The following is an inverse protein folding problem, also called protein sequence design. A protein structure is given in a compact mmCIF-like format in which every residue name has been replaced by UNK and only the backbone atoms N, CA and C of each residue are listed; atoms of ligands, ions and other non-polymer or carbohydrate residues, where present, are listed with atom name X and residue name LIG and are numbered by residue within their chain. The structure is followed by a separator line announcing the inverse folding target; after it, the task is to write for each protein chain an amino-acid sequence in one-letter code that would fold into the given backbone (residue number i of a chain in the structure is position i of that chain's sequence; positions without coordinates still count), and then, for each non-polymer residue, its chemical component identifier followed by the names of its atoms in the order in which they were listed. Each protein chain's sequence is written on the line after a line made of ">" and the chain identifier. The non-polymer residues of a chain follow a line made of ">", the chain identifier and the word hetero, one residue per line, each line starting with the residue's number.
data_IF_279957469819
#
_entry.id   IF_279957469819
#
_cell.length_a   1.000
_cell.length_b   1.000
_cell.length_c   1.000
_cell.angle_alpha   90.00
_cell.angle_beta   90.00
_cell.angle_gamma   90.00
#
_symmetry.space_group_name_H-M   'P 1'
#
loop_
_entity.id
_entity.type
_entity.pdbx_description
1 polymer ?
#
# COMPACT_ATOMS: atom_id res chain seq x y z
N UNK A 1 8.10 -57.26 -10.06
CA UNK A 1 9.32 -56.66 -9.14
C UNK A 1 9.78 -55.25 -9.85
N UNK A 2 9.97 -55.85 -10.84
CA UNK A 2 10.72 -54.77 -11.81
C UNK A 2 9.86 -53.77 -12.25
N UNK A 3 8.56 -53.99 -12.57
CA UNK A 3 7.60 -52.92 -12.59
C UNK A 3 7.42 -51.62 -11.91
N UNK A 4 7.13 -52.24 -10.70
CA UNK A 4 6.82 -51.04 -9.24
C UNK A 4 8.32 -50.62 -8.90
N UNK A 5 9.38 -50.96 -9.13
CA UNK A 5 10.55 -50.27 -9.30
C UNK A 5 10.71 -48.90 -9.88
N UNK A 6 10.35 -49.33 -11.79
CA UNK A 6 9.81 -47.98 -12.57
C UNK A 6 9.14 -47.09 -11.97
N UNK A 7 7.40 -47.09 -11.37
CA UNK A 7 7.03 -46.70 -11.11
C UNK A 7 7.15 -45.57 -9.56
N UNK A 8 8.25 -46.17 -8.62
CA UNK A 8 8.35 -45.04 -7.72
C UNK A 8 9.87 -44.31 -8.45
N UNK A 9 10.38 -44.50 -9.20
CA UNK A 9 11.29 -43.57 -9.85
C UNK A 9 10.64 -42.47 -9.97
N UNK A 10 9.62 -42.67 -10.88
CA UNK A 10 8.86 -41.39 -11.63
C UNK A 10 7.99 -40.68 -10.66
N UNK A 11 7.98 -41.16 -9.40
CA UNK A 11 7.21 -40.51 -8.23
C UNK A 11 8.45 -39.08 -7.55
N UNK A 12 9.64 -39.71 -7.37
CA UNK A 12 10.67 -38.83 -7.29
C UNK A 12 11.11 -37.54 -8.19
N UNK A 13 10.79 -38.01 -9.05
CA UNK A 13 11.51 -36.69 -10.13
C UNK A 13 9.64 -35.39 -10.35
N UNK A 14 8.90 -35.89 -9.64
CA UNK A 14 8.02 -34.66 -10.01
C UNK A 14 8.21 -33.60 -8.08
N UNK A 15 9.37 -34.42 -7.23
CA UNK A 15 9.43 -32.86 -6.69
C UNK A 15 10.18 -32.03 -7.03
N UNK A 16 10.15 -31.71 -7.96
CA UNK A 16 10.67 -30.34 -8.67
C UNK A 16 10.64 -29.35 -7.06
N UNK A 17 11.37 -28.59 -6.50
CA UNK A 17 11.58 -27.59 -5.51
C UNK A 17 10.83 -27.04 -6.16
N UNK A 18 9.79 -26.40 -5.77
CA UNK A 18 9.14 -24.93 -6.21
C UNK A 18 9.94 -24.07 -5.36
N UNK A 19 11.16 -24.20 -6.01
CA UNK A 19 11.89 -22.38 -5.40
C UNK A 19 10.39 -21.53 -5.60
N UNK A 20 9.87 -20.94 -4.04
CA UNK A 20 9.16 -20.22 -4.36
C UNK A 20 10.00 -18.92 -5.02
N UNK A 21 9.11 -18.00 -5.76
CA UNK A 21 9.64 -17.14 -6.33
C UNK A 21 10.45 -15.72 -5.85
N UNK A 22 11.11 -15.28 -5.75
CA UNK A 22 11.61 -14.41 -4.92
C UNK A 22 10.85 -12.71 -5.75
N UNK A 23 9.82 -12.69 -5.44
CA UNK A 23 9.44 -11.42 -5.65
C UNK A 23 10.35 -10.62 -6.57
N UNK A 24 10.29 -10.47 -7.92
CA UNK A 24 10.54 -9.40 -8.43
C UNK A 24 10.85 -8.11 -7.66
N UNK A 25 11.89 -7.46 -7.50
CA UNK A 25 12.34 -6.42 -6.45
C UNK A 25 11.60 -5.34 -6.86
N UNK A 26 10.64 -4.87 -6.39
CA UNK A 26 10.25 -3.42 -6.71
C UNK A 26 11.05 -2.16 -6.52
N UNK A 27 11.36 -0.89 -7.71
CA UNK A 27 11.93 0.14 -7.90
C UNK A 27 10.91 1.31 -7.78
N UNK A 28 10.30 1.70 -6.37
CA UNK A 28 9.36 2.06 -6.81
C UNK A 28 9.51 3.95 -6.42
N UNK A 29 8.84 4.74 -6.58
CA UNK A 29 9.14 6.29 -6.20
C UNK A 29 7.45 6.78 -6.06
N UNK A 30 6.70 7.62 -4.84
CA UNK A 30 5.69 8.73 -5.00
C UNK A 30 5.43 9.38 -5.74
N UNK A 31 4.56 8.84 -6.63
CA UNK A 31 3.80 10.19 -7.71
C UNK A 31 3.04 10.79 -7.13
N UNK A 32 3.25 11.90 -6.35
CA UNK A 32 2.28 12.81 -5.67
C UNK A 32 1.15 13.77 -6.62
N UNK A 33 -0.14 13.77 -6.44
CA UNK A 33 -0.65 14.47 -6.78
C UNK A 33 -0.70 15.28 -7.17
N UNK A 34 -1.24 16.22 -8.51
CA UNK A 34 -0.80 17.71 -8.77
C UNK A 34 -2.15 18.36 -9.21
N UNK A 35 -2.39 19.31 -9.18
CA UNK A 35 -3.53 20.79 -9.90
C UNK A 35 -3.88 20.27 -11.46
N UNK A 36 -2.40 19.59 -12.01
CA UNK A 36 -2.79 19.53 -13.70
C UNK A 36 -2.63 18.50 -13.91
N UNK A 37 -2.73 18.11 -15.54
CA UNK A 37 -2.93 16.94 -16.33
C UNK A 37 -1.25 16.56 -16.08
N UNK A 38 -0.92 14.79 -15.46
CA UNK A 38 0.57 14.74 -16.22
C UNK A 38 1.03 14.02 -17.46
N UNK A 39 1.74 15.10 -17.51
CA UNK A 39 2.88 15.36 -19.64
C UNK A 39 4.11 14.27 -19.20
N UNK A 40 4.63 13.97 -20.08
CA UNK A 40 5.68 13.36 -20.36
C UNK A 40 6.91 13.66 -19.35
N UNK A 41 7.11 15.44 -19.60
CA UNK A 41 8.32 16.02 -19.18
C UNK A 41 8.03 15.52 -17.63
N UNK A 42 6.79 15.16 -17.22
CA UNK A 42 6.70 14.41 -15.58
C UNK A 42 7.09 13.45 -15.25
N UNK A 43 6.82 12.64 -16.43
CA UNK A 43 7.48 11.01 -15.96
C UNK A 43 8.74 10.89 -16.21
N UNK A 44 9.57 11.92 -17.01
CA UNK A 44 11.04 11.79 -17.69
C UNK A 44 11.33 11.61 -16.15
N UNK A 45 11.22 12.15 -14.92
CA UNK A 45 12.30 12.43 -13.57
C UNK A 45 12.18 10.96 -13.49
N UNK A 46 10.95 10.05 -13.09
CA UNK A 46 10.64 8.63 -12.81
C UNK A 46 11.48 7.71 -13.61
N UNK A 47 11.82 8.02 -14.70
CA UNK A 47 13.09 7.18 -15.54
C UNK A 47 13.91 7.39 -15.60
N UNK A 48 14.26 8.27 -15.23
CA UNK A 48 15.49 8.90 -14.91
C UNK A 48 16.54 8.12 -14.10
N UNK A 49 15.95 8.02 -12.63
CA UNK A 49 15.95 7.29 -11.02
C UNK A 49 15.93 5.68 -11.99
N UNK A 50 15.76 5.28 -12.83
CA UNK A 50 14.98 3.83 -13.12
C UNK A 50 14.41 2.81 -12.11
N UNK A 51 13.42 4.00 -11.86
CA UNK A 51 12.14 3.46 -11.14
C UNK A 51 11.33 2.49 -12.26
N UNK A 52 10.96 1.14 -11.67
CA UNK A 52 9.82 0.79 -12.41
C UNK A 52 8.19 0.33 -11.85
N UNK A 53 8.29 1.24 -10.76
CA UNK A 53 7.01 1.46 -10.50
C UNK A 53 6.49 2.59 -10.19
N UNK A 54 5.78 3.39 -9.89
CA UNK A 54 5.24 4.90 -9.17
C UNK A 54 3.83 4.44 -8.53
N UNK A 55 3.47 4.99 -6.88
CA UNK A 55 2.58 4.95 -6.26
C UNK A 55 1.46 6.66 -6.77
N UNK A 56 0.90 6.04 -7.35
CA UNK A 56 -0.24 6.83 -7.77
C UNK A 56 -1.24 7.31 -6.83
N UNK A 57 -1.21 8.55 -6.05
CA UNK A 57 -2.05 8.57 -4.62
C UNK A 57 -3.44 9.49 -5.12
N UNK A 58 -4.85 9.16 -5.09
CA UNK A 58 -5.67 10.23 -5.17
C UNK A 58 -6.05 10.49 -3.81
N UNK A 59 -6.77 11.35 -3.71
CA UNK A 59 -7.25 11.95 -1.96
C UNK A 59 -8.85 11.98 -1.87
N UNK A 60 -8.96 11.61 -1.07
CA UNK A 60 -9.94 11.62 -0.11
C UNK A 60 -9.92 13.19 1.25
N UNK A 61 -11.16 13.28 2.21
CA UNK A 61 -10.94 14.70 2.24
C UNK A 61 -11.82 14.09 3.73
N UNK A 62 -11.02 14.79 5.07
CA UNK A 62 -11.81 14.79 5.79
C UNK A 62 -11.95 15.92 6.91
N UNK A 63 -13.09 16.31 7.35
CA UNK A 63 -12.99 17.99 7.84
C UNK A 63 -11.74 17.82 9.33
N UNK A 64 -12.71 16.82 10.49
CA UNK A 64 -11.30 16.49 11.41
C UNK A 64 -11.48 15.36 11.99
N UNK A 65 -10.60 15.59 12.99
CA UNK A 65 -10.17 13.83 13.46
C UNK A 65 -11.56 13.07 13.90
N UNK A 66 -12.34 13.72 14.39
CA UNK A 66 -13.71 13.35 14.52
C UNK A 66 -15.26 13.55 13.44
N UNK A 67 -14.90 13.39 13.21
CA UNK A 67 -15.73 14.04 11.42
C UNK A 67 -16.10 12.27 10.93
N UNK A 68 -16.95 11.98 10.96
CA UNK A 68 -17.33 10.56 10.47
C UNK A 68 -17.36 10.79 8.45
N UNK A 69 -16.89 11.81 7.62
CA UNK A 69 -17.69 11.70 6.21
C UNK A 69 -16.06 12.01 6.18
N UNK A 70 -15.82 10.93 4.95
CA UNK A 70 -14.87 11.07 3.87
C UNK A 70 -15.49 11.48 2.73
N UNK A 71 -15.49 12.70 1.87
CA UNK A 71 -15.56 13.10 0.84
C UNK A 71 -14.68 13.23 -0.60
N UNK A 72 -14.54 12.80 -1.53
CA UNK A 72 -13.38 12.46 -2.64
C UNK A 72 -14.45 13.01 -3.92
N UNK A 73 -13.36 12.89 -5.41
CA UNK A 73 -14.35 13.64 -6.20
C UNK A 73 -14.95 14.32 -6.91
N UNK A 74 -14.66 15.76 -5.56
CA UNK A 74 -15.25 17.36 -5.71
C UNK A 74 -14.54 17.78 -6.92
N UNK A 75 -15.56 18.66 -6.86
CA UNK A 75 -15.30 20.22 -8.69
C UNK A 75 -14.05 20.73 -7.86
N UNK A 76 -13.76 20.60 -6.57
CA UNK A 76 -12.05 21.27 -5.83
C UNK A 76 -11.04 20.87 -5.46
N UNK A 77 -11.06 19.48 -5.91
CA UNK A 77 -10.10 18.71 -5.77
C UNK A 77 -8.96 19.16 -6.87
N UNK A 78 -7.83 18.67 -6.63
CA UNK A 78 -6.58 18.77 -7.48
C UNK A 78 -7.05 17.91 -8.63
N UNK A 79 -6.84 18.04 -9.95
CA UNK A 79 -6.88 16.83 -10.80
C UNK A 79 -6.34 15.60 -10.66
N UNK A 80 -5.48 15.53 -10.10
CA UNK A 80 -4.74 14.27 -10.16
C UNK A 80 -5.42 13.42 -8.68
N UNK A 81 -5.71 14.26 -7.83
CA UNK A 81 -6.78 13.86 -6.58
C UNK A 81 -8.09 12.57 -6.95
N UNK A 82 -8.68 12.79 -7.70
CA UNK A 82 -9.78 12.71 -8.72
C UNK A 82 -9.28 11.03 -9.05
N UNK A 83 -10.66 10.65 -9.53
CA UNK A 83 -10.38 8.81 -10.23
C UNK A 83 -10.03 9.38 -11.46
N UNK A 84 -10.70 10.34 -12.23
CA UNK A 84 -10.16 10.96 -13.02
C UNK A 84 -9.36 11.32 -13.61
N UNK A 85 -8.22 11.93 -12.90
CA UNK A 85 -6.80 12.32 -13.04
C UNK A 85 -5.76 10.96 -12.67
N UNK A 86 -5.93 10.65 -11.29
CA UNK A 86 -5.39 9.00 -11.20
C UNK A 86 -5.66 8.46 -12.53
N UNK A 87 -6.98 8.57 -13.50
CA UNK A 87 -6.80 7.19 -14.41
C UNK A 87 -5.74 7.99 -15.54
N UNK A 88 -6.03 9.10 -15.87
CA UNK A 88 -4.88 10.03 -16.57
C UNK A 88 -3.51 9.52 -16.33
N UNK A 89 -3.40 9.69 -15.35
CA UNK A 89 -1.56 9.47 -14.41
C UNK A 89 -1.07 8.20 -14.46
N UNK A 90 -2.31 7.37 -14.37
CA UNK A 90 -1.81 5.86 -14.30
C UNK A 90 -1.76 5.16 -16.14
N UNK A 91 -2.74 5.77 -17.01
CA UNK A 91 -2.32 5.86 -18.76
C UNK A 91 -1.13 5.95 -19.32
N UNK A 92 -0.48 7.44 -18.75
CA UNK A 92 0.66 7.73 -19.04
C UNK A 92 1.94 7.34 -18.29
N UNK A 93 2.10 6.57 -17.29
CA UNK A 93 3.01 5.82 -16.28
C UNK A 93 2.88 4.55 -17.28
N UNK A 94 1.71 3.62 -17.37
CA UNK A 94 1.79 2.39 -18.40
C UNK A 94 2.41 3.01 -20.39
N UNK A 95 1.84 3.86 -20.37
CA UNK A 95 2.54 4.52 -21.57
C UNK A 95 4.55 4.14 -21.48
N UNK A 96 4.74 4.50 -20.47
CA UNK A 96 6.64 4.43 -20.19
C UNK A 96 7.09 3.54 -19.83
N UNK A 97 6.06 2.36 -19.74
CA UNK A 97 6.02 0.93 -19.00
C UNK A 97 6.89 0.82 -17.37
N UNK A 98 6.18 1.88 -16.62
CA UNK A 98 6.13 2.16 -15.45
C UNK A 98 4.95 1.15 -14.80
N UNK A 99 4.88 0.45 -13.74
CA UNK A 99 3.99 -0.06 -13.11
C UNK A 99 3.14 0.73 -12.10
N UNK A 100 1.92 0.57 -11.39
CA UNK A 100 0.90 1.20 -10.25
C UNK A 100 0.82 0.48 -9.61
N UNK A 101 1.52 1.48 -8.53
CA UNK A 101 0.76 1.25 -7.04
C UNK A 101 -0.54 1.63 -6.84
N UNK A 102 -1.73 1.88 -6.88
CA UNK A 102 -2.88 3.09 -6.86
C UNK A 102 -2.81 3.11 -5.18
N UNK A 103 -2.89 4.26 -4.56
CA UNK A 103 -2.64 4.50 -3.02
C UNK A 103 -3.54 5.53 -2.69
N UNK A 104 -5.03 4.94 -2.65
CA UNK A 104 -6.12 5.85 -2.05
C UNK A 104 -5.91 6.88 -0.61
N UNK A 105 -5.18 7.91 -0.64
CA UNK A 105 -4.71 8.61 0.85
C UNK A 105 -6.22 9.70 1.64
N UNK A 106 -6.04 9.74 2.82
CA UNK A 106 -7.30 10.69 3.32
C UNK A 106 -6.10 11.97 3.80
N UNK A 107 -6.68 13.23 3.21
CA UNK A 107 -6.52 14.47 4.13
C UNK A 107 -6.88 14.49 4.36
N UNK A 108 -6.67 15.13 6.30
CA UNK A 108 -7.19 15.31 7.35
C UNK A 108 -6.95 16.84 7.19
N UNK A 109 -8.18 17.77 7.29
CA UNK A 109 -7.66 19.58 7.05
C UNK A 109 -7.14 19.95 8.26
N UNK A 110 -6.32 20.43 7.91
CA UNK A 110 -4.69 21.65 8.46
C UNK A 110 -3.51 20.04 8.49
N UNK A 111 -3.59 19.17 8.04
CA UNK A 111 -2.48 18.08 8.09
C UNK A 111 -2.40 17.32 9.15
N UNK A 112 -3.58 16.75 10.02
CA UNK A 112 -3.60 16.49 11.11
C UNK A 112 -3.85 15.03 10.61
N UNK A 113 -2.80 14.37 11.70
CA UNK A 113 -2.20 12.92 11.17
C UNK A 113 -3.69 11.74 11.39
N UNK A 114 -3.54 11.03 10.31
CA UNK A 114 -4.69 10.11 10.18
C UNK A 114 -5.09 9.03 11.06
N UNK A 115 -3.67 8.67 11.34
CA UNK A 115 -3.20 7.70 12.87
C UNK A 115 -4.18 7.61 13.75
N UNK A 116 -4.95 9.18 14.02
CA UNK A 116 -5.69 9.38 15.41
C UNK A 116 -7.05 9.68 14.98
N UNK A 117 -7.65 9.90 13.26
CA UNK A 117 -9.29 9.49 13.18
C UNK A 117 -9.67 8.28 14.30
N UNK A 118 -10.66 9.01 14.83
CA UNK A 118 -11.31 8.40 15.70
C UNK A 118 -12.97 8.41 15.47
N UNK A 119 -14.14 7.92 16.11
CA UNK A 119 -15.21 8.73 16.43
C UNK A 119 -15.79 8.35 18.17
N UNK A 120 -16.67 9.07 18.44
CA UNK A 120 -17.22 9.00 19.96
C UNK A 120 -18.55 7.78 20.14
N UNK A 121 -19.04 8.12 18.91
CA UNK A 121 -20.46 6.96 18.46
C UNK A 121 -20.33 6.12 17.75
N UNK A 122 -21.39 5.13 17.89
CA UNK A 122 -21.39 3.78 16.90
C UNK A 122 -22.28 4.36 14.89
N UNK A 123 -23.05 4.90 15.80
CA UNK A 123 -23.59 6.10 14.43
C UNK A 123 -22.59 6.63 13.71
N UNK A 124 -21.51 7.56 13.99
CA UNK A 124 -20.34 8.24 13.47
C UNK A 124 -19.60 7.25 13.02
N UNK A 125 -18.95 5.98 13.66
CA UNK A 125 -18.10 4.91 13.16
C UNK A 125 -18.92 4.32 12.03
N UNK A 126 -19.99 3.82 11.89
CA UNK A 126 -20.70 3.35 10.64
C UNK A 126 -21.16 4.08 9.85
N UNK A 127 -21.01 5.51 9.87
CA UNK A 127 -20.77 6.50 8.84
C UNK A 127 -19.57 6.87 7.94
N UNK A 128 -18.36 6.69 8.92
CA UNK A 128 -16.88 6.38 8.66
C UNK A 128 -16.77 5.22 8.09
N UNK A 129 -17.07 4.21 8.18
CA UNK A 129 -17.07 2.71 7.69
C UNK A 129 -17.54 3.17 6.31
N UNK A 130 -18.57 3.64 6.49
CA UNK A 130 -19.59 3.56 4.71
C UNK A 130 -19.23 4.81 3.99
N UNK A 131 -18.35 5.48 4.32
CA UNK A 131 -17.83 6.73 3.16
C UNK A 131 -16.43 6.30 3.17
N UNK A 132 -15.81 5.46 3.87
CA UNK A 132 -14.46 5.34 3.62
C UNK A 132 -14.76 3.76 2.27
N UNK A 133 -15.33 3.01 2.99
CA UNK A 133 -16.06 1.68 2.04
C UNK A 133 -16.08 2.16 0.66
N UNK A 134 -16.97 3.10 0.40
CA UNK A 134 -17.25 3.80 -1.04
C UNK A 134 -16.15 4.20 -1.28
N UNK A 135 -15.16 5.35 -0.63
CA UNK A 135 -13.58 5.45 -1.54
C UNK A 135 -12.96 4.54 -2.02
N UNK A 136 -12.62 3.61 -1.40
CA UNK A 136 -11.80 2.18 -1.40
C UNK A 136 -12.53 1.29 -2.61
N UNK A 137 -13.48 1.10 -2.42
CA UNK A 137 -14.07 0.61 -3.79
C UNK A 137 -14.21 1.16 -4.83
N UNK A 138 -14.88 2.20 -4.58
CA UNK A 138 -14.34 3.31 -6.51
C UNK A 138 -12.84 2.87 -7.18
N UNK A 139 -11.95 3.52 -5.68
CA UNK A 139 -10.38 3.20 -6.59
C UNK A 139 -10.26 1.69 -6.89
N UNK A 140 -10.55 0.30 -6.04
CA UNK A 140 -10.60 -0.37 -6.50
C UNK A 140 -10.82 -0.92 -7.88
N UNK A 141 -12.26 -0.30 -7.96
CA UNK A 141 -12.64 -0.88 -9.93
C UNK A 141 -11.86 0.03 -10.95
N UNK A 142 -11.39 1.44 -10.42
CA UNK A 142 -10.40 2.06 -11.35
C UNK A 142 -8.87 1.05 -11.54
N UNK A 143 -8.59 0.59 -10.22
CA UNK A 143 -7.28 0.08 -10.24
C UNK A 143 -7.64 -1.47 -11.16
N UNK A 144 -8.75 -2.25 -11.29
CA UNK A 144 -8.82 -3.30 -12.01
C UNK A 144 -9.00 -2.55 -13.35
N UNK A 145 -9.95 -1.64 -13.81
CA UNK A 145 -10.01 -1.20 -15.23
C UNK A 145 -8.62 -0.89 -15.95
N UNK A 146 -7.81 -0.14 -14.93
CA UNK A 146 -6.81 0.40 -15.30
C UNK A 146 -5.16 -0.62 -15.38
N UNK A 147 -5.66 -2.06 -14.90
CA UNK A 147 -4.64 -3.01 -14.80
C UNK A 147 -3.44 -2.46 -14.23
N UNK A 148 -3.39 -2.23 -12.49
CA UNK A 148 -2.72 -1.29 -11.77
C UNK A 148 -2.05 -2.54 -11.14
N UNK A 149 -0.77 -3.02 -10.78
CA UNK A 149 0.04 -3.71 -10.55
C UNK A 149 -0.14 -4.40 -9.14
N UNK A 150 -0.34 -2.99 -7.98
CA UNK A 150 -0.87 -3.32 -6.76
C UNK A 150 -1.68 -1.99 -6.41
N UNK A 151 -2.80 -2.54 -5.63
CA UNK A 151 -3.83 -1.31 -4.39
C UNK A 151 -3.33 -1.16 -3.37
N UNK A 152 -3.21 -0.30 -2.93
CA UNK A 152 -3.14 -0.17 -1.33
C UNK A 152 -4.27 0.86 -0.87
N UNK A 153 -5.06 -0.26 0.07
CA UNK A 153 -5.99 -0.34 0.92
C UNK A 153 -6.37 0.63 1.82
N UNK A 154 -5.77 1.44 2.57
CA UNK A 154 -5.29 2.44 3.72
C UNK A 154 -3.86 2.97 3.62
N UNK A 155 -3.93 3.76 4.65
CA UNK A 155 -2.35 4.72 4.58
C UNK A 155 -2.57 4.89 6.35
N UNK A 156 -1.58 4.66 7.54
CA UNK A 156 -1.58 4.66 8.82
C UNK A 156 -2.70 5.43 9.32
N UNK A 157 -3.94 4.15 9.39
CA UNK A 157 -5.18 4.67 10.09
C UNK A 157 -5.29 3.61 11.37
N UNK A 158 -4.19 3.56 12.11
CA UNK A 158 -4.09 2.51 12.81
C UNK A 158 -5.19 3.05 13.77
N UNK A 159 -5.83 4.24 14.05
CA UNK A 159 -6.84 3.88 15.52
C UNK A 159 -7.68 3.79 15.22
N UNK A 160 -8.30 3.72 13.81
CA UNK A 160 -9.14 3.21 12.67
C UNK A 160 -9.22 1.61 12.92
N UNK A 161 -8.47 1.00 12.08
CA UNK A 161 -7.87 -0.13 12.03
C UNK A 161 -7.91 -0.86 13.80
N UNK A 162 -7.32 -0.20 14.78
CA UNK A 162 -7.73 -1.09 16.15
C UNK A 162 -8.81 -0.79 16.79
N UNK A 163 -9.47 0.09 16.00
CA UNK A 163 -11.26 0.12 16.63
C UNK A 163 -12.30 -0.83 16.24
N UNK A 164 -11.56 -0.98 14.43
CA UNK A 164 -12.83 -1.61 13.80
C UNK A 164 -12.03 -2.78 13.12
N UNK A 165 -11.63 -3.68 13.38
CA UNK A 165 -10.66 -4.63 12.78
C UNK A 165 -11.87 -5.27 11.98
N UNK A 166 -12.92 -5.64 12.44
CA UNK A 166 -14.13 -6.57 11.60
C UNK A 166 -14.37 -5.78 9.91
N UNK A 167 -14.81 -4.56 10.26
CA UNK A 167 -14.69 -3.70 9.02
C UNK A 167 -13.47 -3.89 7.96
N UNK A 168 -12.42 -4.10 8.30
CA UNK A 168 -11.19 -3.92 7.54
C UNK A 168 -11.05 -5.18 6.71
N UNK A 169 -11.31 -6.53 7.43
CA UNK A 169 -11.88 -8.03 6.68
C UNK A 169 -12.94 -8.14 6.09
N UNK A 170 -13.79 -7.53 5.92
CA UNK A 170 -15.11 -7.26 5.57
C UNK A 170 -14.61 -6.46 4.38
N UNK A 171 -14.22 -5.33 4.56
CA UNK A 171 -13.93 -4.56 3.18
C UNK A 171 -12.48 -5.18 2.57
N UNK A 172 -11.25 -6.18 2.62
CA UNK A 172 -10.50 -7.10 1.70
C UNK A 172 -11.28 -7.51 1.61
N UNK A 173 -11.96 -8.40 1.71
CA UNK A 173 -12.78 -9.44 0.69
C UNK A 173 -14.09 -8.51 -0.31
N UNK A 174 -14.52 -7.58 0.11
CA UNK A 174 -15.21 -6.95 -1.40
C UNK A 174 -13.97 -5.91 -2.16
N UNK A 175 -13.02 -5.46 -1.65
CA UNK A 175 -11.98 -4.94 -2.94
C UNK A 175 -11.30 -6.16 -3.76
N UNK A 176 -11.13 -7.76 -3.07
CA UNK A 176 -10.85 -9.10 -3.46
C UNK A 176 -11.76 -9.41 -4.75
N UNK A 177 -13.60 -9.00 -4.15
CA UNK A 177 -14.30 -9.01 -5.46
C UNK A 177 -14.14 -8.50 -6.21
N UNK A 178 -13.70 -6.90 -6.61
CA UNK A 178 -13.49 -6.55 -7.54
C UNK A 178 -12.20 -5.93 -8.38
N UNK A 179 -11.57 -6.30 -7.37
CA UNK A 179 -9.78 -5.72 -7.89
C UNK A 179 -9.09 -7.33 -7.72
N UNK A 180 -8.99 -8.05 -9.10
CA UNK A 180 -7.96 -9.19 -8.70
C UNK A 180 -6.46 -9.09 -8.41
N UNK A 181 -5.67 -8.26 -8.63
CA UNK A 181 -4.48 -8.00 -8.71
C UNK A 181 -4.47 -7.78 -6.96
N UNK A 182 -2.89 -7.80 -6.86
CA UNK A 182 -1.99 -7.77 -5.47
C UNK A 182 -2.35 -6.48 -4.29
N UNK A 183 -2.69 -6.53 -3.03
CA UNK A 183 -3.65 -5.64 -2.14
C UNK A 183 -2.47 -5.83 -1.07
N UNK A 184 -2.18 -4.69 -0.42
CA UNK A 184 -1.31 -4.42 0.81
C UNK A 184 -1.88 -2.78 1.79
N UNK A 185 -1.69 -2.76 2.38
CA UNK A 185 -2.07 -1.58 3.08
C UNK A 185 -0.55 -1.17 3.88
N UNK A 186 -0.80 0.31 3.90
CA UNK A 186 0.22 1.24 4.33
C UNK A 186 0.41 1.32 6.04
N UNK A 187 1.39 0.83 6.79
CA UNK A 187 1.49 1.56 8.21
C UNK A 187 2.57 2.15 8.98
N UNK A 188 2.28 2.86 9.47
CA UNK A 188 3.48 3.59 10.08
C UNK A 188 4.41 2.78 10.56
N UNK A 189 5.57 3.11 10.51
CA UNK A 189 7.20 2.38 10.98
C UNK A 189 6.65 1.75 12.66
N UNK A 190 6.00 2.71 13.32
CA UNK A 190 6.18 2.26 15.04
C UNK A 190 4.94 1.17 15.22
N UNK A 191 3.80 1.04 14.19
CA UNK A 191 2.42 0.45 14.30
C UNK A 191 2.54 -0.76 13.76
N UNK A 192 3.09 -0.49 12.36
CA UNK A 192 3.10 -1.73 11.90
C UNK A 192 2.87 -3.22 12.11
N UNK A 193 3.01 -3.44 13.06
CA UNK A 193 2.91 -5.00 13.80
C UNK A 193 1.71 -5.24 14.51
N UNK A 194 1.04 -4.08 14.69
CA UNK A 194 -0.19 -4.24 15.39
C UNK A 194 -1.16 -4.79 14.14
N UNK A 195 -1.25 -4.69 12.95
CA UNK A 195 -2.06 -4.64 12.17
C UNK A 195 -2.85 -6.39 12.19
N UNK A 196 -4.24 -6.53 12.42
CA UNK A 196 -4.46 -7.82 12.77
C UNK A 196 -4.86 -8.58 11.13
N UNK A 197 -5.02 -7.88 10.32
CA UNK A 197 -5.22 -8.45 9.14
C UNK A 197 -3.88 -9.21 7.78
N UNK A 198 -2.78 -8.93 8.58
CA UNK A 198 -1.58 -9.02 7.49
C UNK A 198 -1.82 -10.43 6.42
N UNK A 199 -2.70 -11.55 7.18
CA UNK A 199 -2.42 -12.57 6.47
C UNK A 199 -3.69 -12.20 5.41
N UNK A 200 -4.56 -11.48 5.64
CA UNK A 200 -5.75 -11.58 4.42
C UNK A 200 -4.71 -10.53 3.36
N UNK A 201 -3.79 -10.34 3.67
CA UNK A 201 -2.95 -9.42 2.21
C UNK A 201 -2.11 -9.68 1.86
N UNK A 202 -1.95 -9.14 0.43
CA UNK A 202 -0.29 -9.79 -0.52
C UNK A 202 0.86 -9.45 -0.21
N UNK A 203 1.16 -8.19 0.77
CA UNK A 203 2.54 -7.63 1.39
C UNK A 203 2.08 -7.14 2.61
N UNK A 204 2.68 -6.98 3.73
CA UNK A 204 3.27 -6.03 5.12
C UNK A 204 3.78 -4.90 4.13
N UNK A 205 2.91 -3.47 3.76
CA UNK A 205 2.97 -2.51 3.57
C UNK A 205 3.59 -1.74 4.60
N UNK A 206 4.78 -0.75 4.86
CA UNK A 206 5.44 -0.30 6.01
C UNK A 206 6.06 1.02 5.37
N UNK A 207 5.35 2.14 6.01
CA UNK A 207 5.98 3.19 5.78
C UNK A 207 7.22 3.90 6.75
N UNK A 208 8.36 3.49 5.94
CA UNK A 208 9.29 2.90 6.96
C UNK A 208 10.42 4.06 7.47
N UNK A 209 9.61 5.31 7.64
CA UNK A 209 10.77 6.42 8.25
C UNK A 209 10.62 6.15 9.97
N UNK A 210 11.61 4.64 9.86
CA UNK A 210 12.28 4.83 10.57
C UNK A 210 13.21 6.02 11.36
N UNK A 211 13.16 5.71 12.90
CA UNK A 211 14.25 7.49 13.63
C UNK A 211 15.70 6.70 14.23
N UNK A 212 16.90 6.39 12.84
CA UNK A 212 17.74 6.31 12.03
C UNK A 212 19.20 6.99 13.30
N UNK A 213 19.07 7.90 13.57
CA UNK A 213 20.17 8.69 13.70
C UNK A 213 19.78 10.76 14.23
N UNK A 214 19.92 11.27 15.00
CA UNK A 214 20.39 12.55 15.42
C UNK A 214 21.20 13.33 14.78
N UNK A 215 22.08 12.62 13.85
CA UNK A 215 23.07 13.33 13.17
C UNK A 215 22.66 13.98 12.36
N UNK A 216 23.35 15.08 11.86
CA UNK A 216 23.12 15.83 10.36
C UNK A 216 23.51 14.51 9.41
N UNK A 217 25.06 14.15 9.22
CA UNK A 217 25.60 13.75 8.49
C UNK A 217 26.31 11.82 9.04
N UNK A 218 25.27 11.17 9.62
CA UNK A 218 25.48 9.97 10.15
C UNK A 218 26.50 8.97 9.04
N UNK A 219 27.07 8.20 9.89
CA UNK A 219 27.84 7.12 8.88
C UNK A 219 27.32 6.23 8.96
N UNK A 220 27.61 6.00 7.64
CA UNK A 220 26.59 4.18 6.92
C UNK A 220 26.63 3.07 8.11
N UNK A 221 28.05 3.15 8.24
CA UNK A 221 28.07 1.94 9.86
C UNK A 221 26.99 2.17 10.68
N UNK A 222 26.84 3.72 11.41
CA UNK A 222 26.01 4.07 12.07
C UNK A 222 24.26 4.03 11.91
N UNK A 223 24.25 4.30 10.73
CA UNK A 223 22.55 3.70 10.32
C UNK A 223 22.42 2.53 10.04
N UNK A 224 23.41 1.64 9.32
CA UNK A 224 23.49 -0.03 9.15
C UNK A 224 23.12 -0.37 10.45
N UNK A 225 23.84 -0.11 11.88
CA UNK A 225 23.55 -0.61 13.08
C UNK A 225 21.84 0.04 13.46
N UNK A 226 22.08 0.89 13.22
CA UNK A 226 20.48 2.00 13.91
C UNK A 226 19.45 0.99 13.05
N UNK A 227 19.36 0.45 12.10
CA UNK A 227 18.50 -0.57 11.06
C UNK A 227 18.57 -2.04 11.60
N UNK A 228 19.22 -2.60 12.49
CA UNK A 228 19.13 -3.72 12.91
C UNK A 228 17.90 -3.92 13.75
N UNK A 229 17.41 -3.20 14.60
CA UNK A 229 16.45 -3.64 15.74
C UNK A 229 15.20 -3.58 15.25
N UNK A 230 15.18 -2.57 13.99
CA UNK A 230 13.55 -2.69 13.03
C UNK A 230 13.71 -3.11 12.35
N UNK A 231 15.06 -4.07 11.45
CA UNK A 231 15.06 -5.35 10.71
C UNK A 231 14.78 -6.72 11.32
N UNK A 232 14.79 -6.66 12.01
CA UNK A 232 14.29 -7.71 13.14
C UNK A 232 12.86 -7.93 14.02
N UNK A 233 12.63 -6.69 14.09
CA UNK A 233 10.81 -6.49 14.24
C UNK A 233 10.20 -6.79 12.48
N UNK A 234 10.86 -5.73 11.72
CA UNK A 234 10.31 -6.50 10.56
C UNK A 234 10.10 -8.00 9.76
N UNK A 235 11.20 -8.76 10.33
CA UNK A 235 11.45 -10.17 9.58
C UNK A 235 10.75 -11.09 10.55
N UNK A 236 10.33 -10.68 12.36
CA UNK A 236 9.30 -11.06 12.88
C UNK A 236 7.74 -11.14 12.65
N UNK A 237 7.44 -10.16 12.29
CA UNK A 237 6.10 -9.90 11.69
C UNK A 237 5.70 -10.96 10.51
N UNK A 238 6.79 -10.56 9.35
CA UNK A 238 7.24 -11.38 8.31
C UNK A 238 7.55 -13.01 8.39
N UNK A 239 7.88 -13.47 9.54
CA UNK A 239 8.48 -14.77 9.84
C UNK A 239 6.53 -15.40 10.60
N UNK A 240 5.80 -14.37 11.20
CA UNK A 240 4.36 -14.65 11.86
C UNK A 240 3.36 -14.78 10.81
N UNK A 241 3.35 -14.04 9.88
CA UNK A 241 2.25 -14.06 8.77
C UNK A 241 2.61 -14.44 7.16
N UNK A 242 3.69 -14.70 6.82
CA UNK A 242 4.73 -15.30 6.00
C UNK A 242 4.42 -14.69 4.54
N UNK A 243 3.96 -13.36 4.76
CA UNK A 243 4.19 -12.45 3.55
C UNK A 243 5.09 -11.59 3.51
N UNK A 244 5.70 -11.26 2.17
CA UNK A 244 6.31 -10.12 1.90
C UNK A 244 6.38 -8.65 2.28
N UNK A 245 7.84 -7.84 2.51
CA UNK A 245 7.60 -6.94 3.40
C UNK A 245 7.47 -5.63 1.75
N UNK A 246 6.92 -4.62 1.83
CA UNK A 246 7.52 -3.37 0.60
C UNK A 246 7.43 -2.64 1.88
N UNK A 247 8.27 -1.86 1.57
CA UNK A 247 8.11 -0.27 1.65
C UNK A 247 7.71 0.38 0.61
N UNK A 248 6.43 0.71 1.56
CA UNK A 248 5.61 1.32 0.74
C UNK A 248 5.30 2.84 0.87
N UNK A 249 6.18 3.53 1.91
CA UNK A 249 6.87 4.78 1.52
C UNK A 249 8.26 5.15 2.03
N UNK A 250 9.65 5.46 1.44
CA UNK A 250 10.60 5.38 2.77
C UNK A 250 11.21 7.05 2.08
N UNK A 251 11.70 7.55 3.00
CA UNK A 251 12.69 8.71 2.81
C UNK A 251 13.53 9.17 3.90
N UNK A 252 14.60 10.41 3.50
CA UNK A 252 15.74 10.58 4.58
C UNK A 252 15.97 11.91 4.19
N UNK A 253 15.94 13.34 5.01
CA UNK A 253 16.43 14.36 4.80
C UNK A 253 17.64 14.91 5.08
#
# INVERSE_FOLDING_TARGET
>A
MRNVLITFICVLICSCAATVPIPDKINGVSFVASRDEVAQEHIDPVVNVNADHAAVMPFGFIRDLESPELVYNTQRQWFGETSKGAKQYIEMLHKNNIQVMLKPQIWIWRGAFTGHLTMKTETEWQQLERSYAGFILEFAQLAQETNVAMYCIGTELNAFVSARPKFWSDLIIKVRDIYQGEITYAENWDTFANVPFWDELDYIGIDAYFPLSDEETPTLEALTKAWQPHKEEILKVHRKVDRPVLFTEYGYR
#
